data_IF_114887346380
#
_entry.id   IF_114887346380
#
_cell.length_a   1.000
_cell.length_b   1.000
_cell.length_c   1.000
_cell.angle_alpha   90.00
_cell.angle_beta   90.00
_cell.angle_gamma   90.00
#
_symmetry.space_group_name_H-M   'P 1'
#
loop_
_entity.id
_entity.type
_entity.pdbx_description
1 polymer ?
#
# COMPACT_ATOMS: atom_id res chain seq x y z
N UNK A 1 -19.51 -52.06 -6.27
CA UNK A 1 -19.18 -51.61 -7.24
C UNK A 1 -20.37 -50.37 -8.00
N UNK A 2 -19.97 -49.38 -7.38
CA UNK A 2 -20.72 -48.30 -7.77
C UNK A 2 -20.90 -48.08 -8.74
N UNK A 3 -21.09 -47.60 -9.95
CA UNK A 3 -21.04 -47.08 -11.25
C UNK A 3 -21.21 -45.28 -10.74
N UNK A 4 -20.04 -44.45 -11.90
CA UNK A 4 -20.59 -43.02 -11.31
C UNK A 4 -22.32 -42.65 -11.70
N UNK A 5 -22.88 -41.71 -11.09
CA UNK A 5 -24.28 -41.54 -11.27
C UNK A 5 -24.10 -40.25 -12.49
N UNK A 6 -24.84 -40.77 -13.03
CA UNK A 6 -24.89 -39.81 -14.70
C UNK A 6 -25.22 -38.54 -13.71
N UNK A 7 -24.63 -37.13 -14.04
CA UNK A 7 -25.16 -36.41 -13.66
C UNK A 7 -26.20 -35.81 -14.71
N UNK A 8 -28.15 -35.50 -14.63
CA UNK A 8 -28.83 -35.48 -15.77
C UNK A 8 -28.63 -33.88 -15.68
N UNK A 9 -28.77 -33.17 -16.70
CA UNK A 9 -29.19 -31.68 -17.13
C UNK A 9 -30.14 -31.08 -16.25
N UNK A 10 -31.27 -31.94 -16.01
CA UNK A 10 -32.37 -31.58 -15.14
C UNK A 10 -31.60 -31.18 -13.67
N UNK A 11 -31.00 -32.27 -13.22
CA UNK A 11 -30.74 -32.49 -11.79
C UNK A 11 -29.45 -31.02 -11.32
N UNK A 12 -28.98 -30.73 -12.48
CA UNK A 12 -27.89 -29.62 -12.85
C UNK A 12 -28.53 -28.19 -12.33
N UNK A 13 -29.43 -28.35 -13.09
CA UNK A 13 -30.72 -27.00 -13.22
C UNK A 13 -31.42 -26.95 -12.17
N UNK A 14 -32.02 -28.13 -11.14
CA UNK A 14 -32.45 -28.03 -9.98
C UNK A 14 -31.44 -27.74 -8.73
N UNK A 15 -30.17 -27.87 -8.67
CA UNK A 15 -29.24 -27.65 -7.61
C UNK A 15 -29.31 -26.08 -8.39
N UNK A 16 -29.08 -25.56 -9.65
CA UNK A 16 -28.82 -24.30 -9.71
C UNK A 16 -30.06 -23.28 -9.22
N UNK A 17 -31.55 -23.77 -9.27
CA UNK A 17 -32.66 -22.86 -9.05
C UNK A 17 -32.57 -23.05 -7.51
N UNK A 18 -32.21 -24.07 -6.93
CA UNK A 18 -32.21 -23.91 -5.24
C UNK A 18 -30.95 -23.53 -4.63
N UNK A 19 -30.00 -22.93 -5.55
CA UNK A 19 -28.76 -22.50 -5.12
C UNK A 19 -29.18 -20.99 -5.09
N UNK A 20 -29.97 -20.21 -6.07
CA UNK A 20 -30.66 -19.22 -6.53
C UNK A 20 -31.28 -18.78 -5.55
N UNK A 21 -32.45 -19.98 -4.90
CA UNK A 21 -33.50 -19.18 -3.92
C UNK A 21 -33.22 -19.22 -2.62
N UNK A 22 -31.47 -19.44 -1.62
CA UNK A 22 -31.11 -19.59 -0.78
C UNK A 22 -30.69 -18.16 -0.57
N UNK A 23 -30.11 -17.61 -1.10
CA UNK A 23 -29.59 -15.79 -1.20
C UNK A 23 -30.96 -15.48 -1.35
N UNK A 24 -31.99 -15.44 -1.29
CA UNK A 24 -33.03 -14.81 -1.21
C UNK A 24 -34.13 -14.71 -0.21
N UNK A 25 -33.94 -15.37 0.69
CA UNK A 25 -34.49 -16.22 1.75
C UNK A 25 -33.45 -15.17 3.05
N UNK A 26 -32.68 -14.58 3.08
CA UNK A 26 -31.80 -14.08 3.76
C UNK A 26 -31.43 -12.52 4.16
N UNK A 27 -32.36 -11.95 3.26
CA UNK A 27 -32.42 -10.96 2.91
C UNK A 27 -33.43 -9.87 4.00
N UNK A 28 -33.80 -9.92 4.94
CA UNK A 28 -34.42 -9.29 6.52
C UNK A 28 -33.49 -8.56 6.56
N UNK A 29 -34.25 -7.26 6.23
CA UNK A 29 -33.23 -6.21 7.30
C UNK A 29 -33.46 -6.66 8.94
N UNK A 30 -32.12 -6.54 9.28
CA UNK A 30 -32.32 -6.61 10.78
C UNK A 30 -33.29 -5.28 11.29
N UNK A 31 -33.74 -5.89 12.09
CA UNK A 31 -35.27 -4.94 12.54
C UNK A 31 -34.27 -3.58 13.40
N UNK A 32 -35.00 -2.70 12.90
CA UNK A 32 -33.61 -1.04 13.57
C UNK A 32 -34.86 -0.74 14.04
N UNK A 33 -34.06 -0.67 15.13
CA UNK A 33 -34.73 -0.05 16.65
C UNK A 33 -34.10 1.71 16.13
N UNK A 34 -35.77 2.40 16.15
CA UNK A 34 -35.51 4.17 15.92
C UNK A 34 -35.26 4.16 17.23
N UNK A 35 -33.74 5.18 16.93
CA UNK A 35 -33.03 5.90 18.00
C UNK A 35 -33.47 7.32 17.61
N UNK A 36 -34.30 7.98 18.46
CA UNK A 36 -34.13 9.45 17.64
C UNK A 36 -33.10 10.52 18.85
N UNK A 37 -32.65 11.01 17.77
CA UNK A 37 -31.52 12.11 18.19
C UNK A 37 -32.25 13.08 19.48
N UNK A 38 -31.18 13.30 20.08
CA UNK A 38 -31.21 14.36 21.51
C UNK A 38 -31.14 15.53 20.95
N UNK A 39 -29.95 15.83 19.76
CA UNK A 39 -29.47 17.14 19.11
C UNK A 39 -29.41 16.38 17.67
N UNK A 40 -30.25 17.01 16.93
CA UNK A 40 -29.96 16.56 15.67
C UNK A 40 -28.79 17.60 14.84
N UNK A 41 -28.13 16.96 14.33
CA UNK A 41 -27.03 17.50 13.66
C UNK A 41 -27.71 18.15 11.95
N UNK A 42 -27.24 19.32 12.03
CA UNK A 42 -27.68 20.10 11.08
C UNK A 42 -27.28 20.19 9.46
N UNK A 43 -28.77 19.67 8.64
CA UNK A 43 -28.44 19.24 7.46
C UNK A 43 -28.36 17.32 7.24
N UNK A 44 -28.97 16.81 8.45
CA UNK A 44 -28.83 15.45 8.56
C UNK A 44 -30.35 15.23 8.08
N UNK A 45 -30.93 14.29 6.77
CA UNK A 45 -31.76 13.85 6.99
C UNK A 45 -31.78 12.27 7.34
N UNK A 46 -32.74 12.12 7.86
CA UNK A 46 -32.71 10.68 8.51
C UNK A 46 -32.99 9.55 6.89
N UNK A 47 -32.01 8.60 7.17
CA UNK A 47 -32.12 7.36 5.99
C UNK A 47 -31.24 7.94 4.98
N UNK A 48 -30.72 9.27 4.69
CA UNK A 48 -29.86 9.90 3.60
C UNK A 48 -28.73 10.00 4.10
N UNK A 49 -27.74 9.22 2.61
CA UNK A 49 -26.31 8.92 3.03
C UNK A 49 -25.48 10.67 2.66
N UNK A 50 -24.73 10.86 4.17
CA UNK A 50 -23.68 12.09 3.87
C UNK A 50 -22.58 12.03 3.76
N UNK A 51 -21.61 12.37 2.94
CA UNK A 51 -20.34 12.12 2.67
C UNK A 51 -19.36 13.26 4.02
N UNK A 52 -18.51 12.36 4.35
CA UNK A 52 -17.84 13.34 5.46
C UNK A 52 -16.01 13.09 4.61
N UNK A 53 -15.25 13.94 4.05
CA UNK A 53 -13.72 13.66 4.01
C UNK A 53 -12.89 13.06 5.32
N UNK A 54 -12.59 12.32 4.83
CA UNK A 54 -10.94 12.03 6.15
C UNK A 54 -10.13 11.51 5.11
N UNK A 55 -9.11 11.23 6.64
CA UNK A 55 -7.74 10.44 5.64
C UNK A 55 -7.65 9.60 6.33
N UNK A 56 -7.79 7.74 5.63
CA UNK A 56 -7.10 7.14 6.14
C UNK A 56 -5.82 6.63 6.22
N UNK A 57 -5.42 5.87 7.28
CA UNK A 57 -3.39 5.97 7.44
C UNK A 57 -3.53 4.39 7.31
N UNK A 58 -2.62 4.16 6.16
CA UNK A 58 -1.58 3.10 6.13
C UNK A 58 -0.42 3.18 6.22
N UNK A 59 0.51 2.10 6.59
CA UNK A 59 2.17 2.40 6.62
C UNK A 59 2.68 3.73 6.51
N UNK A 60 2.13 4.45 7.86
CA UNK A 60 2.55 5.85 7.73
C UNK A 60 2.18 7.01 6.78
N UNK A 61 1.08 6.36 5.63
CA UNK A 61 0.88 7.27 4.48
C UNK A 61 -1.21 7.44 4.80
N UNK A 62 -0.88 8.84 4.64
CA UNK A 62 -2.55 9.21 4.76
C UNK A 62 -3.14 9.29 3.27
N UNK A 63 -4.05 8.23 2.92
CA UNK A 63 -5.16 8.42 1.58
C UNK A 63 -6.03 9.28 2.04
N UNK A 64 -6.57 9.99 1.37
CA UNK A 64 -7.80 10.97 1.00
C UNK A 64 -8.93 10.29 1.11
N UNK A 65 -9.89 9.96 1.62
CA UNK A 65 -11.01 9.28 1.44
C UNK A 65 -12.21 10.52 1.61
N UNK A 66 -13.25 9.83 1.19
CA UNK A 66 -14.64 10.12 1.72
C UNK A 66 -15.85 9.27 2.05
N UNK A 67 -16.26 8.78 3.04
CA UNK A 67 -17.28 8.56 4.33
C UNK A 67 -18.03 8.92 3.78
N UNK A 68 -18.75 8.08 3.39
CA UNK A 68 -20.33 7.65 3.56
C UNK A 68 -21.11 7.30 4.94
N UNK A 69 -21.76 7.71 5.51
CA UNK A 69 -22.53 7.26 6.59
C UNK A 69 -24.42 7.60 6.36
N UNK A 70 -24.81 7.01 7.10
CA UNK A 70 -26.10 7.25 7.22
C UNK A 70 -26.74 6.74 8.90
N UNK A 71 -27.18 8.43 9.24
CA UNK A 71 -27.64 8.61 10.53
C UNK A 71 -26.33 8.52 11.20
N UNK A 72 -25.62 8.97 11.07
CA UNK A 72 -24.09 8.98 12.08
C UNK A 72 -23.25 7.94 11.72
N UNK A 73 -23.87 6.37 10.96
CA UNK A 73 -23.29 5.19 11.09
C UNK A 73 -22.36 5.40 9.69
N UNK A 74 -21.03 5.05 9.58
CA UNK A 74 -20.46 4.98 8.53
C UNK A 74 -21.08 3.61 7.86
N UNK A 75 -20.76 3.60 6.40
CA UNK A 75 -21.16 2.50 5.49
C UNK A 75 -20.55 2.03 4.28
N UNK A 76 -19.53 3.12 3.88
CA UNK A 76 -18.63 3.15 2.60
C UNK A 76 -17.57 4.37 2.52
N UNK A 77 -16.65 3.64 2.09
CA UNK A 77 -15.18 3.99 1.94
C UNK A 77 -15.05 4.56 0.53
N UNK A 78 -15.10 5.88 -0.20
CA UNK A 78 -14.82 5.72 -1.36
C UNK A 78 -13.16 6.63 -1.46
N UNK A 79 -12.99 6.78 -2.37
CA UNK A 79 -11.54 7.84 -2.79
C UNK A 79 -11.97 8.91 -2.86
N UNK A 80 -11.53 9.76 -2.32
CA UNK A 80 -11.73 11.57 -2.63
C UNK A 80 -10.67 11.98 -4.10
N UNK A 81 -11.51 12.43 -4.99
CA UNK A 81 -11.28 12.91 -6.33
C UNK A 81 -10.39 14.15 -6.22
N UNK A 82 -10.29 15.16 -5.10
CA UNK A 82 -9.55 16.30 -5.10
C UNK A 82 -7.98 15.93 -3.98
N UNK A 83 -7.81 14.34 -3.90
CA UNK A 83 -7.01 14.19 -3.03
C UNK A 83 -5.99 13.42 -4.29
N UNK A 84 -4.51 13.96 -4.11
CA UNK A 84 -3.37 13.43 -5.40
C UNK A 84 -3.28 11.95 -5.40
N UNK A 85 -3.27 11.54 -4.28
CA UNK A 85 -2.89 10.13 -3.72
C UNK A 85 -4.36 9.25 -4.27
N UNK A 86 -5.23 9.64 -3.93
CA UNK A 86 -6.64 8.80 -4.30
C UNK A 86 -7.21 8.87 -5.74
N UNK A 87 -7.08 10.19 -6.28
CA UNK A 87 -7.86 10.78 -7.78
C UNK A 87 -9.13 9.96 -7.61
N UNK A 88 -9.85 9.26 -6.48
CA UNK A 88 -11.16 9.38 -6.23
C UNK A 88 -11.09 7.78 -6.32
N UNK A 89 -10.02 6.62 -6.73
CA UNK A 89 -10.32 5.51 -6.25
C UNK A 89 -9.72 5.32 -4.33
N UNK A 90 -9.75 3.71 -4.41
CA UNK A 90 -9.48 3.29 -2.79
C UNK A 90 -8.84 1.96 -3.84
N UNK A 91 -8.17 1.35 -2.22
CA UNK A 91 -7.39 -0.14 -2.30
C UNK A 91 -8.29 -1.06 -1.23
N UNK A 92 -8.21 -1.94 -1.52
CA UNK A 92 -8.89 -3.35 -0.55
C UNK A 92 -8.67 -2.62 0.80
N UNK A 93 -7.20 -2.15 1.31
CA UNK A 93 -7.23 -1.91 2.60
C UNK A 93 -7.93 -0.64 3.14
N UNK A 94 -8.26 0.33 2.36
CA UNK A 94 -9.30 1.23 2.57
C UNK A 94 -10.88 1.41 2.70
N UNK A 95 -10.80 0.23 1.67
CA UNK A 95 -12.43 -0.32 1.87
C UNK A 95 -12.50 -1.46 3.03
N UNK A 96 -11.29 -2.53 3.33
CA UNK A 96 -11.69 -2.87 4.52
C UNK A 96 -11.72 -1.95 5.44
N UNK A 97 -11.00 -0.74 5.77
CA UNK A 97 -11.03 -0.42 7.01
C UNK A 97 -12.59 -0.06 8.09
N UNK A 98 -13.05 0.23 7.17
CA UNK A 98 -14.89 0.40 7.80
C UNK A 98 -14.65 -0.55 8.80
N UNK A 99 -14.58 -1.51 7.86
CA UNK A 99 -15.17 -3.17 8.99
C UNK A 99 -14.62 -2.73 10.93
N UNK A 100 -12.93 -2.53 10.37
CA UNK A 100 -12.01 -2.21 11.96
C UNK A 100 -13.79 -1.35 12.90
N UNK A 101 -14.04 -0.50 12.10
CA UNK A 101 -15.47 0.18 13.30
C UNK A 101 -16.11 -0.83 14.02
N UNK A 102 -16.98 -1.76 13.55
CA UNK A 102 -17.70 -2.58 13.82
C UNK A 102 -17.07 -4.08 14.33
N UNK A 103 -16.10 -4.10 14.62
CA UNK A 103 -14.93 -5.33 15.11
C UNK A 103 -15.29 -5.66 16.45
N UNK A 104 -16.10 -6.82 16.32
CA UNK A 104 -16.63 -7.16 18.84
C UNK A 104 -15.23 -7.07 18.91
N UNK A 105 -14.21 -7.55 18.35
CA UNK A 105 -13.35 -7.20 19.64
C UNK A 105 -12.55 -6.20 19.70
N UNK A 106 -12.94 -5.33 19.02
CA UNK A 106 -12.64 -3.74 18.84
C UNK A 106 -12.72 -3.03 20.62
N UNK A 107 -11.80 -2.55 21.31
CA UNK A 107 -11.52 -1.66 22.76
C UNK A 107 -13.05 -1.17 22.40
N UNK A 108 -13.35 -1.42 23.59
CA UNK A 108 -14.70 -0.98 23.93
C UNK A 108 -14.97 0.78 25.22
N UNK A 109 -13.68 0.47 25.69
CA UNK A 109 -13.58 1.43 27.26
C UNK A 109 -11.89 1.31 27.36
N UNK A 110 -11.16 2.60 28.11
CA UNK A 110 -9.67 2.31 28.58
C UNK A 110 -9.89 1.27 29.69
N UNK A 111 -8.79 0.78 29.28
CA UNK A 111 -8.16 -0.59 30.67
C UNK A 111 -6.63 0.50 31.02
N UNK A 112 -6.71 -0.27 32.49
CA UNK A 112 -5.01 -0.37 33.60
C UNK A 112 -5.32 -1.62 33.89
N UNK A 113 -3.92 -2.15 33.15
CA UNK A 113 -4.11 -3.84 33.40
C UNK A 113 -5.20 -4.82 33.15
N UNK A 114 -6.07 -5.00 33.26
CA UNK A 114 -7.06 -6.04 33.16
C UNK A 114 -8.25 -5.45 33.41
N UNK A 115 -8.16 -4.02 34.34
CA UNK A 115 -9.68 -3.48 34.72
C UNK A 115 -9.67 -2.40 33.35
N UNK A 116 -11.51 -1.99 33.64
CA UNK A 116 -12.07 -1.10 32.91
C UNK A 116 -11.80 0.04 33.43
N UNK A 117 -11.10 0.88 33.25
CA UNK A 117 -10.61 2.49 33.63
C UNK A 117 -11.42 3.51 32.98
N UNK A 118 -11.29 5.32 33.47
CA UNK A 118 -11.37 6.18 33.01
C UNK A 118 -10.49 6.98 32.00
N UNK A 119 -10.67 7.81 31.02
CA UNK A 119 -9.90 8.41 31.16
C UNK A 119 -9.60 9.77 31.62
N UNK A 120 -10.34 9.97 32.38
CA UNK A 120 -9.40 11.27 33.62
C UNK A 120 -8.44 9.92 34.47
N UNK A 121 -8.86 8.95 35.04
CA UNK A 121 -7.82 7.94 36.09
C UNK A 121 -6.30 8.15 34.35
N UNK A 122 -6.65 8.04 33.31
CA UNK A 122 -5.21 7.54 32.40
C UNK A 122 -4.87 9.32 32.23
N UNK A 123 -5.78 10.40 32.17
CA UNK A 123 -4.85 11.26 32.13
C UNK A 123 -4.16 11.81 33.54
N UNK A 124 -4.83 11.56 34.70
CA UNK A 124 -3.80 11.67 36.04
C UNK A 124 -3.09 10.91 35.83
N UNK A 125 -2.40 9.64 35.49
CA UNK A 125 -1.53 9.06 35.50
C UNK A 125 -0.34 9.78 34.94
N UNK A 126 -0.71 9.70 33.32
CA UNK A 126 -0.12 10.66 32.61
C UNK A 126 0.66 11.80 32.86
N UNK A 127 -0.27 12.54 33.66
CA UNK A 127 0.84 13.85 34.09
C UNK A 127 1.85 13.72 34.89
N UNK A 128 1.61 12.41 36.02
CA UNK A 128 2.45 12.27 37.11
C UNK A 128 3.58 11.69 36.23
N UNK A 129 3.30 11.02 35.33
CA UNK A 129 4.63 10.74 34.42
C UNK A 129 5.69 11.68 34.22
N UNK A 130 4.37 12.65 33.23
CA UNK A 130 5.21 13.70 32.57
C UNK A 130 5.88 14.58 33.20
N UNK A 131 5.53 15.03 34.86
CA UNK A 131 5.97 15.57 35.52
C UNK A 131 7.40 14.79 36.09
N UNK A 132 7.42 13.64 36.39
CA UNK A 132 8.98 12.71 36.26
C UNK A 132 10.21 13.18 35.38
N UNK A 133 9.36 13.01 33.93
CA UNK A 133 10.36 13.14 32.52
C UNK A 133 10.98 14.57 32.51
N UNK A 134 9.62 15.78 33.44
CA UNK A 134 10.09 17.31 33.27
C UNK A 134 11.31 17.15 34.05
N UNK A 135 10.96 16.79 35.48
CA UNK A 135 12.82 16.53 36.37
C UNK A 135 13.99 16.49 36.03
N UNK A 136 13.62 15.21 34.77
CA UNK A 136 14.72 14.47 34.35
C UNK A 136 15.23 14.88 32.96
N UNK A 137 14.50 16.29 32.12
CA UNK A 137 14.81 16.66 30.93
C UNK A 137 14.34 15.46 30.17
N UNK A 138 13.64 14.90 30.04
CA UNK A 138 13.08 13.66 29.48
C UNK A 138 13.69 12.68 29.45
N UNK A 139 14.58 12.06 30.58
CA UNK A 139 15.57 10.84 30.26
C UNK A 139 14.99 10.04 30.66
N UNK A 140 14.96 9.06 29.98
CA UNK A 140 14.11 7.57 29.64
C UNK A 140 13.33 7.42 29.23
N UNK A 141 12.28 8.54 28.66
CA UNK A 141 11.49 8.69 27.92
C UNK A 141 11.86 8.98 26.29
N UNK A 142 10.94 7.72 25.87
CA UNK A 142 11.44 7.13 24.70
C UNK A 142 9.79 7.36 23.63
N UNK A 143 10.11 7.64 22.31
CA UNK A 143 9.05 7.56 21.57
C UNK A 143 9.47 6.43 20.20
N UNK A 144 8.56 5.77 20.14
CA UNK A 144 8.89 4.60 19.00
C UNK A 144 7.34 4.66 17.80
N UNK A 145 7.65 4.66 16.94
CA UNK A 145 6.75 4.64 16.02
C UNK A 145 7.45 4.14 14.84
N UNK A 146 6.10 3.98 13.72
CA UNK A 146 6.61 3.66 12.31
C UNK A 146 6.64 4.80 11.68
N UNK A 147 7.26 5.11 10.62
CA UNK A 147 7.22 6.26 9.50
C UNK A 147 6.00 7.39 9.40
N UNK A 148 7.27 8.23 10.59
CA UNK A 148 6.20 9.47 10.30
C UNK A 148 6.30 10.32 8.69
N UNK A 149 5.22 10.38 8.08
CA UNK A 149 5.40 11.21 7.12
C UNK A 149 4.28 12.59 7.12
N UNK A 150 3.44 12.38 8.20
CA UNK A 150 2.82 13.84 8.36
C UNK A 150 3.45 15.25 8.93
N UNK A 151 3.10 15.98 8.22
CA UNK A 151 4.16 17.01 8.92
C UNK A 151 3.95 17.80 10.15
N UNK A 152 2.66 17.73 10.60
CA UNK A 152 2.00 18.48 11.59
C UNK A 152 2.25 17.33 12.73
N UNK A 153 2.18 15.76 12.73
CA UNK A 153 3.01 15.20 14.01
C UNK A 153 4.52 14.71 13.87
N UNK A 154 4.85 15.33 12.93
CA UNK A 154 6.68 15.73 12.86
C UNK A 154 7.27 16.71 13.33
N UNK A 155 6.64 17.93 13.46
CA UNK A 155 6.14 19.33 14.16
C UNK A 155 6.02 18.63 15.41
N UNK A 156 5.00 18.34 15.78
CA UNK A 156 4.64 17.78 17.38
C UNK A 156 5.56 16.92 17.93
N UNK A 157 6.36 15.74 17.57
CA UNK A 157 7.39 15.25 18.15
C UNK A 157 8.52 16.51 18.00
N UNK A 158 9.01 17.12 17.12
CA UNK A 158 9.93 17.69 17.53
C UNK A 158 10.20 19.08 18.33
N UNK A 159 8.88 19.27 19.12
CA UNK A 159 8.80 20.26 19.83
C UNK A 159 8.50 19.59 21.28
N UNK A 160 8.25 18.29 21.10
CA UNK A 160 8.57 17.56 22.14
C UNK A 160 10.20 17.27 22.47
N UNK A 161 10.46 16.51 21.50
CA UNK A 161 11.90 16.56 21.89
C UNK A 161 12.26 17.91 22.18
N UNK A 162 12.09 19.07 21.69
CA UNK A 162 12.83 20.39 22.42
C UNK A 162 12.56 20.55 24.10
N UNK A 163 11.44 20.39 24.00
CA UNK A 163 11.00 20.54 25.83
C UNK A 163 11.18 19.50 26.49
N UNK A 164 12.13 18.14 25.75
CA UNK A 164 12.59 17.13 26.70
C UNK A 164 13.79 16.78 26.04
N UNK A 165 14.77 17.48 26.24
CA UNK A 165 16.03 17.33 25.39
C UNK A 165 16.91 15.55 25.65
N UNK A 166 16.61 15.17 26.71
CA UNK A 166 17.26 13.83 26.90
C UNK A 166 16.32 13.29 26.36
N UNK A 167 15.06 13.15 25.72
CA UNK A 167 14.04 11.83 25.03
C UNK A 167 14.72 11.86 23.85
N UNK A 168 14.82 10.12 23.95
CA UNK A 168 14.74 9.69 22.27
C UNK A 168 13.40 9.36 21.71
N UNK A 169 14.03 9.33 19.65
CA UNK A 169 12.48 9.12 18.94
C UNK A 169 13.69 8.12 18.26
N UNK A 170 12.72 7.23 18.38
CA UNK A 170 12.95 5.65 17.49
C UNK A 170 11.48 5.69 16.58
N UNK A 171 12.44 5.07 15.09
CA UNK A 171 11.54 5.03 14.05
C UNK A 171 11.90 3.38 13.60
N UNK A 172 11.01 2.07 14.22
CA UNK A 172 11.27 1.27 13.45
C UNK A 172 10.04 0.86 12.06
N UNK A 173 10.36 0.26 11.10
CA UNK A 173 9.69 -0.47 10.14
C UNK A 173 10.08 -1.95 9.94
N UNK A 174 9.18 -3.04 10.35
CA UNK A 174 9.70 -4.62 9.70
C UNK A 174 9.90 -4.65 8.27
N UNK A 175 9.33 -3.83 7.18
CA UNK A 175 8.50 -3.70 5.73
C UNK A 175 9.08 -2.31 5.79
N UNK A 176 10.48 -1.97 5.55
CA UNK A 176 11.03 -0.51 5.39
C UNK A 176 11.76 -0.67 3.58
N UNK A 177 12.18 0.51 3.47
CA UNK A 177 12.61 1.31 2.13
C UNK A 177 14.13 1.51 2.43
N UNK A 178 14.28 1.27 2.87
CA UNK A 178 16.08 1.68 3.81
C UNK A 178 16.72 1.07 2.62
N UNK A 179 16.81 -0.01 2.07
CA UNK A 179 17.67 -0.23 1.23
C UNK A 179 17.52 0.53 -0.36
N UNK A 180 16.24 1.12 -0.45
CA UNK A 180 16.51 2.04 -1.52
C UNK A 180 17.16 3.44 -1.18
N UNK A 181 16.53 3.89 0.24
CA UNK A 181 17.51 4.82 0.50
C UNK A 181 19.19 5.07 0.63
N UNK A 182 19.38 4.18 0.83
CA UNK A 182 20.95 3.70 0.83
C UNK A 182 21.61 3.31 -0.31
N UNK A 183 20.33 2.71 -1.38
CA UNK A 183 20.79 2.93 -2.78
C UNK A 183 21.08 4.19 -3.54
N UNK A 184 20.08 4.84 -3.31
CA UNK A 184 19.97 6.11 -3.51
C UNK A 184 21.47 7.29 -3.33
N UNK A 185 22.13 6.68 -2.20
CA UNK A 185 22.51 7.51 -1.10
C UNK A 185 23.93 6.84 -2.04
N UNK A 186 23.83 5.29 -2.48
CA UNK A 186 25.20 5.12 -3.24
C UNK A 186 25.37 5.92 -4.47
N UNK A 187 24.23 5.98 -5.21
CA UNK A 187 24.45 6.10 -6.43
C UNK A 187 24.57 8.22 -6.69
N UNK A 188 24.02 9.16 -5.65
CA UNK A 188 24.03 10.23 -5.13
C UNK A 188 24.64 11.07 -4.47
N UNK A 189 24.96 10.58 -3.82
CA UNK A 189 25.90 11.08 -2.38
C UNK A 189 25.16 11.57 -1.13
N UNK A 190 23.71 11.55 -1.20
CA UNK A 190 22.63 11.44 -0.27
C UNK A 190 21.41 10.34 -0.52
N UNK A 191 20.49 10.62 0.68
CA UNK A 191 19.65 9.85 0.65
C UNK A 191 18.14 10.39 -0.21
N UNK A 192 17.54 10.01 -1.40
CA UNK A 192 16.63 10.37 -2.18
C UNK A 192 15.16 9.39 -2.39
N UNK A 193 14.18 9.77 -2.34
CA UNK A 193 13.07 9.15 -2.94
C UNK A 193 13.22 9.38 -4.14
N UNK A 194 13.05 7.95 -4.98
CA UNK A 194 12.64 7.73 -6.31
C UNK A 194 11.06 8.33 -6.58
N UNK A 195 10.59 8.78 -7.22
CA UNK A 195 9.21 9.09 -7.79
C UNK A 195 8.92 8.99 -9.37
N UNK A 196 8.40 7.65 -9.51
CA UNK A 196 8.76 7.37 -10.89
C UNK A 196 7.39 7.81 -11.96
N UNK A 197 7.88 8.48 -12.81
CA UNK A 197 6.45 9.28 -13.76
C UNK A 197 6.57 7.99 -15.15
N UNK A 198 5.30 7.05 -14.19
CA UNK A 198 4.93 6.49 -15.59
C UNK A 198 4.08 6.74 -16.28
N UNK A 199 3.23 8.00 -16.06
CA UNK A 199 2.31 8.81 -17.29
C UNK A 199 3.56 8.97 -18.40
N UNK A 200 4.69 8.91 -18.41
CA UNK A 200 6.15 9.40 -19.24
C UNK A 200 6.68 8.49 -19.69
N UNK A 201 6.01 7.24 -19.07
CA UNK A 201 7.12 6.14 -19.82
C UNK A 201 6.70 5.48 -20.52
N UNK A 202 7.55 5.00 -21.69
CA UNK A 202 7.13 4.27 -22.73
C UNK A 202 7.74 2.52 -22.18
N UNK A 203 8.58 2.29 -21.27
CA UNK A 203 9.36 0.87 -20.85
C UNK A 203 9.76 1.23 -19.39
N UNK A 204 8.86 -0.28 -18.71
CA UNK A 204 9.00 -0.70 -17.38
C UNK A 204 9.87 -1.71 -17.21
N UNK A 205 10.93 -1.79 -16.47
CA UNK A 205 11.64 -3.00 -16.22
C UNK A 205 11.59 -2.93 -14.53
N UNK A 206 10.62 -4.14 -14.33
CA UNK A 206 10.05 -4.16 -12.66
C UNK A 206 11.42 -5.57 -12.33
N UNK A 207 11.86 -5.39 -11.25
CA UNK A 207 13.00 -6.31 -10.91
C UNK A 207 12.50 -6.73 -9.36
N UNK A 208 11.41 -7.32 -9.41
CA UNK A 208 11.24 -7.85 -7.77
C UNK A 208 10.10 -6.41 -7.59
N UNK A 209 9.73 -5.55 -8.48
CA UNK A 209 8.81 -4.41 -7.85
C UNK A 209 7.50 -4.95 -8.07
N UNK A 210 6.67 -4.47 -6.98
CA UNK A 210 5.26 -4.74 -7.63
C UNK A 210 4.68 -3.34 -7.31
N UNK A 211 4.82 -2.67 -8.13
CA UNK A 211 4.37 -1.00 -8.09
C UNK A 211 2.62 -1.24 -8.26
N UNK A 212 1.92 -1.71 -8.78
CA UNK A 212 0.67 -1.70 -8.96
C UNK A 212 0.30 -2.85 -7.56
N UNK A 213 1.36 -3.55 -6.81
CA UNK A 213 0.22 -3.86 -5.75
C UNK A 213 0.20 -2.63 -4.43
N UNK A 214 0.23 -3.31 -3.19
CA UNK A 214 -0.07 -2.45 -1.67
C UNK A 214 1.02 -1.64 -2.15
N UNK A 215 0.93 0.11 -1.62
CA UNK A 215 2.02 0.60 -1.35
C UNK A 215 1.06 2.19 -1.54
N UNK A 216 1.94 3.04 -1.04
CA UNK A 216 1.83 4.22 -0.61
C UNK A 216 1.24 4.74 -2.24
N UNK A 217 2.18 4.56 -3.26
CA UNK A 217 1.64 5.12 -5.03
C UNK A 217 0.75 4.09 -5.66
N UNK A 218 -0.29 2.86 -5.37
CA UNK A 218 -0.22 2.24 -6.21
C UNK A 218 -1.63 2.62 -6.66
N UNK A 219 -2.49 3.54 -6.42
CA UNK A 219 -3.60 4.02 -6.80
C UNK A 219 -3.08 4.74 -7.91
N UNK A 220 -2.29 6.11 -7.84
CA UNK A 220 -1.96 7.08 -8.64
C UNK A 220 -1.21 6.09 -9.80
N UNK A 221 -0.24 5.03 -9.82
CA UNK A 221 0.73 3.96 -10.56
C UNK A 221 -0.11 3.46 -11.29
N UNK A 222 -0.97 2.37 -10.82
CA UNK A 222 -2.15 1.79 -11.42
C UNK A 222 -3.06 2.73 -12.26
N UNK A 223 -3.45 3.93 -11.94
CA UNK A 223 -3.93 4.74 -13.09
C UNK A 223 -3.03 5.18 -13.76
N UNK A 224 -2.16 5.64 -13.83
CA UNK A 224 -1.39 5.93 -15.00
C UNK A 224 -0.66 4.93 -15.68
N UNK A 225 -0.26 3.76 -14.68
CA UNK A 225 -0.17 2.29 -16.11
C UNK A 225 -1.04 2.41 -16.63
N UNK A 226 -2.34 2.48 -16.05
CA UNK A 226 -3.82 1.50 -16.85
C UNK A 226 -4.03 3.30 -18.35
N UNK A 227 -3.75 4.29 -18.14
CA UNK A 227 -4.09 5.01 -19.14
C UNK A 227 -2.32 4.58 -19.99
N UNK A 228 -1.46 4.69 -19.85
CA UNK A 228 -0.59 4.75 -20.76
C UNK A 228 -0.77 3.33 -21.45
N UNK A 229 -1.67 2.44 -21.36
CA UNK A 229 -1.97 1.01 -22.03
C UNK A 229 -3.12 0.96 -23.03
N UNK A 230 -3.77 2.23 -22.56
CA UNK A 230 -4.83 2.46 -23.54
C UNK A 230 -4.46 2.64 -25.23
N UNK A 231 -5.17 1.56 -25.89
CA UNK A 231 -5.31 1.36 -27.46
C UNK A 231 -4.60 2.72 -28.16
N UNK A 232 -5.56 3.93 -28.10
CA UNK A 232 -5.34 5.14 -28.34
C UNK A 232 -4.09 5.83 -28.04
N UNK A 233 -2.91 5.73 -27.23
CA UNK A 233 -2.26 5.84 -26.86
C UNK A 233 -0.73 5.37 -27.17
N UNK A 234 0.44 6.16 -27.71
CA UNK A 234 0.98 5.53 -28.66
C UNK A 234 2.63 6.39 -28.05
N UNK A 235 3.76 6.24 -27.87
CA UNK A 235 4.06 4.39 -27.94
C UNK A 235 3.32 3.71 -26.85
N UNK A 236 2.70 2.13 -26.87
CA UNK A 236 2.60 1.84 -26.12
C UNK A 236 3.76 1.00 -24.60
N UNK A 237 3.18 1.35 -23.40
CA UNK A 237 3.73 1.47 -22.41
C UNK A 237 4.18 -0.42 -22.27
N UNK A 238 4.92 -0.97 -22.42
CA UNK A 238 5.62 -2.31 -22.72
C UNK A 238 5.95 -2.34 -20.79
N UNK A 239 5.85 -3.19 -20.61
CA UNK A 239 6.58 -4.08 -19.13
C UNK A 239 7.08 -5.07 -19.33
N UNK A 240 8.16 -5.43 -18.41
CA UNK A 240 9.03 -6.58 -18.26
C UNK A 240 8.55 -6.55 -16.65
N UNK A 241 8.72 -7.60 -16.24
CA UNK A 241 8.28 -8.06 -14.41
C UNK A 241 9.39 -9.23 -14.51
N UNK A 242 10.03 -9.15 -13.84
CA UNK A 242 11.55 -10.78 -13.26
C UNK A 242 10.97 -10.33 -11.86
N UNK A 243 10.60 -11.46 -11.19
CA UNK A 243 9.93 -11.84 -9.96
C UNK A 243 10.13 -13.01 -9.45
N UNK A 244 10.51 -13.36 -8.18
CA UNK A 244 10.36 -15.06 -7.52
C UNK A 244 8.98 -15.18 -7.59
N UNK A 245 8.07 -14.59 -6.90
CA UNK A 245 6.65 -14.96 -6.74
C UNK A 245 5.41 -14.19 -7.67
N UNK A 246 4.66 -14.29 -8.02
CA UNK A 246 3.18 -13.95 -8.74
C UNK A 246 3.24 -12.59 -7.85
N UNK A 247 3.02 -11.46 -8.76
CA UNK A 247 2.85 -10.10 -8.38
C UNK A 247 1.57 -9.76 -8.78
N UNK A 248 0.94 -8.33 -8.67
CA UNK A 248 -0.32 -7.70 -9.55
C UNK A 248 0.70 -7.29 -10.94
N UNK A 249 1.77 -6.71 -10.25
CA UNK A 249 2.69 -6.18 -11.38
C UNK A 249 3.23 -7.45 -12.55
N UNK A 250 3.74 -8.24 -11.99
CA UNK A 250 4.11 -9.73 -12.87
C UNK A 250 2.70 -10.10 -13.55
N UNK A 251 1.25 -10.05 -12.95
CA UNK A 251 0.31 -10.38 -13.64
C UNK A 251 -0.07 -8.87 -14.83
N UNK A 252 0.24 -8.20 -15.34
CA UNK A 252 0.14 -7.20 -16.18
C UNK A 252 1.04 -7.05 -17.03
N UNK A 253 2.70 -8.14 -16.75
CA UNK A 253 3.38 -8.30 -17.55
C UNK A 253 3.31 -8.55 -18.78
N UNK A 254 3.86 -7.32 -19.86
CA UNK A 254 4.21 -8.12 -21.18
C UNK A 254 5.04 -9.08 -21.36
N UNK A 255 6.47 -9.10 -20.78
CA UNK A 255 7.00 -10.57 -20.30
C UNK A 255 7.23 -10.70 -18.95
N UNK A 256 7.11 -11.63 -18.51
CA UNK A 256 7.01 -11.67 -17.30
C UNK A 256 8.45 -13.34 -17.09
N UNK A 257 9.28 -13.36 -15.93
CA UNK A 257 10.42 -14.10 -15.67
C UNK A 257 9.94 -14.33 -14.25
N UNK A 258 9.80 -15.52 -13.91
CA UNK A 258 9.90 -16.12 -12.82
C UNK A 258 11.39 -16.73 -12.40
N UNK A 259 12.21 -15.90 -11.28
CA UNK A 259 13.81 -15.95 -11.12
C UNK A 259 13.74 -16.22 -9.85
N UNK A 260 14.78 -17.32 -9.28
CA UNK A 260 14.82 -17.68 -8.10
C UNK A 260 15.39 -16.12 -7.24
N UNK A 261 15.51 -15.43 -6.18
CA UNK A 261 15.99 -14.48 -5.69
C UNK A 261 17.19 -13.68 -5.82
N UNK A 262 18.14 -15.19 -5.76
CA UNK A 262 19.32 -15.01 -5.47
C UNK A 262 20.29 -14.44 -6.72
N UNK A 263 19.34 -14.64 -7.86
CA UNK A 263 19.77 -14.57 -9.40
C UNK A 263 19.16 -12.91 -10.06
N UNK A 264 18.43 -12.52 -9.38
CA UNK A 264 18.34 -11.01 -9.62
C UNK A 264 18.90 -9.71 -10.04
N UNK A 265 20.05 -10.04 -8.79
CA UNK A 265 21.12 -9.15 -8.85
C UNK A 265 22.21 -9.78 -10.39
N UNK A 266 22.57 -10.57 -10.32
CA UNK A 266 23.23 -11.63 -11.93
C UNK A 266 22.10 -10.83 -12.78
N UNK A 267 21.00 -11.07 -12.93
CA UNK A 267 19.84 -10.22 -14.35
C UNK A 267 20.32 -8.52 -14.45
N UNK A 268 20.24 -7.63 -13.47
CA UNK A 268 20.56 -6.64 -13.80
C UNK A 268 21.80 -6.42 -13.77
N UNK A 269 22.57 -6.90 -13.32
CA UNK A 269 24.19 -6.93 -14.06
C UNK A 269 24.35 -7.30 -15.57
N UNK A 270 23.80 -8.49 -16.01
CA UNK A 270 23.54 -8.61 -17.16
C UNK A 270 22.63 -7.38 -18.14
N UNK A 271 22.03 -6.87 -18.00
CA UNK A 271 21.24 -5.93 -18.44
C UNK A 271 22.82 -4.55 -18.90
N UNK A 272 22.97 -4.40 -17.24
CA UNK A 272 24.22 -3.54 -17.23
C UNK A 272 24.76 -3.45 -18.28
N UNK A 273 26.15 -4.94 -17.95
CA UNK A 273 26.76 -5.69 -19.06
C UNK A 273 26.47 -5.48 -20.86
N UNK A 274 24.81 -5.73 -21.21
CA UNK A 274 24.78 -5.52 -22.52
C UNK A 274 24.58 -3.92 -23.03
N UNK A 275 24.53 -3.27 -22.02
CA UNK A 275 24.46 -1.76 -22.32
C UNK A 275 25.81 -1.55 -22.19
N UNK A 276 26.70 -2.27 -21.92
CA UNK A 276 28.03 -1.33 -22.21
C UNK A 276 28.54 -2.29 -23.04
N UNK A 277 28.54 -3.54 -23.94
CA UNK A 277 29.20 -4.10 -24.23
C UNK A 277 29.98 -4.81 -24.31
N UNK A 278 29.57 -5.90 -22.38
CA UNK A 278 30.55 -6.28 -21.87
C UNK A 278 29.71 -7.93 -21.76
N UNK A 279 30.46 -8.62 -21.45
CA UNK A 279 30.45 -9.93 -21.64
C UNK A 279 29.24 -10.15 -19.54
N UNK A 280 27.91 -10.76 -19.97
CA UNK A 280 27.18 -10.69 -19.07
C UNK A 280 27.42 -11.91 -17.93
N UNK A 281 27.47 -11.56 -16.75
CA UNK A 281 27.33 -12.45 -15.63
C UNK A 281 26.59 -13.85 -16.09
N UNK A 282 27.04 -15.72 -16.12
CA UNK A 282 25.99 -16.57 -16.44
C UNK A 282 24.52 -16.44 -15.36
N UNK A 283 23.85 -16.90 -16.96
CA UNK A 283 22.24 -16.92 -15.76
C UNK A 283 21.42 -18.24 -17.08
N UNK A 284 20.58 -18.36 -16.36
CA UNK A 284 19.39 -19.60 -17.07
C UNK A 284 19.42 -19.01 -18.67
N UNK A 285 19.02 -19.77 -19.10
CA UNK A 285 18.89 -19.23 -21.12
C UNK A 285 17.79 -18.17 -20.94
N UNK A 286 16.12 -18.65 -20.30
CA UNK A 286 15.34 -17.48 -20.40
C UNK A 286 15.84 -16.23 -19.76
N UNK A 287 16.64 -16.23 -18.76
CA UNK A 287 17.13 -14.96 -18.03
C UNK A 287 18.01 -14.21 -18.88
N UNK A 288 18.95 -14.64 -19.35
CA UNK A 288 19.70 -14.13 -20.42
C UNK A 288 19.31 -13.57 -21.17
N UNK A 289 18.48 -14.24 -22.29
CA UNK A 289 17.61 -13.91 -23.30
C UNK A 289 17.02 -12.63 -23.02
N UNK A 290 16.23 -12.40 -21.70
CA UNK A 290 15.05 -11.61 -21.57
C UNK A 290 16.27 -10.39 -20.89
N UNK A 291 17.50 -10.67 -20.61
CA UNK A 291 18.24 -9.41 -20.19
C UNK A 291 18.98 -8.72 -21.46
N UNK A 292 18.90 -9.30 -22.49
CA UNK A 292 19.60 -9.05 -23.52
C UNK A 292 18.35 -7.75 -24.23
N UNK A 293 16.60 -8.99 -24.34
CA UNK A 293 15.60 -8.08 -24.85
C UNK A 293 15.13 -6.59 -24.08
N UNK A 294 15.66 -6.79 -22.72
CA UNK A 294 15.54 -5.48 -21.83
C UNK A 294 16.44 -4.78 -22.05
N UNK A 295 17.37 -5.29 -22.23
CA UNK A 295 18.89 -3.58 -22.28
C UNK A 295 18.45 -3.42 -23.87
N UNK A 296 18.47 -3.86 -25.00
CA UNK A 296 18.01 -3.24 -26.50
C UNK A 296 16.42 -2.64 -26.28
N UNK A 297 15.63 -2.95 -25.69
CA UNK A 297 14.44 -1.78 -25.22
C UNK A 297 15.08 -1.07 -24.17
N UNK A 298 16.01 -1.28 -23.11
CA UNK A 298 15.93 0.43 -22.60
C UNK A 298 16.88 1.30 -23.30
N UNK A 299 17.82 0.77 -24.27
CA UNK A 299 18.45 1.78 -25.16
C UNK A 299 17.54 2.39 -25.88
N UNK A 300 17.03 1.62 -27.22
CA UNK A 300 15.81 2.01 -27.77
C UNK A 300 14.94 3.47 -26.93
N UNK A 301 14.76 2.97 -26.11
CA UNK A 301 13.75 4.15 -25.05
C UNK A 301 14.18 5.02 -24.22
N UNK A 302 15.66 5.40 -23.95
CA UNK A 302 16.38 6.22 -23.35
C UNK A 302 15.41 7.27 -22.91
N UNK A 303 15.83 7.65 -22.36
CA UNK A 303 15.22 9.08 -21.71
C UNK A 303 13.24 8.75 -21.41
N UNK A 304 12.71 7.34 -21.26
CA UNK A 304 11.59 7.03 -21.39
C UNK A 304 11.26 5.55 -20.74
N UNK A 305 12.32 5.43 -20.07
CA UNK A 305 12.37 3.88 -19.67
C UNK A 305 12.44 4.31 -18.07
N UNK A 306 12.07 2.99 -17.45
CA UNK A 306 12.13 2.96 -16.10
C UNK A 306 12.89 1.77 -15.56
N UNK A 307 13.93 1.94 -14.77
CA UNK A 307 14.13 0.36 -13.66
C UNK A 307 13.54 0.65 -12.43
N UNK A 308 12.56 -0.61 -11.97
CA UNK A 308 12.61 -0.43 -10.81
C UNK A 308 12.68 -1.32 -9.89
N UNK A 309 13.12 -1.70 -8.51
CA UNK A 309 13.64 -2.94 -7.66
C UNK A 309 12.98 -2.52 -6.79
N UNK A 310 12.25 -3.63 -6.29
CA UNK A 310 11.75 -4.14 -5.14
C UNK A 310 12.42 -3.52 -3.67
N UNK A 311 11.85 -3.61 -2.93
CA UNK A 311 12.22 -3.09 -1.85
C UNK A 311 13.06 -3.61 -1.11
N UNK A 312 13.07 -5.14 -1.11
CA UNK A 312 13.32 -6.19 -0.61
C UNK A 312 14.66 -6.10 -1.15
N UNK A 313 15.59 -5.79 -2.27
CA UNK A 313 16.34 -5.98 -2.85
C UNK A 313 17.77 -5.24 -1.84
N UNK A 314 19.06 -5.50 -2.34
CA UNK A 314 19.84 -4.79 -1.25
C UNK A 314 20.73 -3.21 -2.39
N UNK A 315 21.09 -2.93 -1.29
CA UNK A 315 21.17 -1.21 -2.09
C UNK A 315 21.80 -1.13 -3.08
N UNK A 316 22.69 -1.95 -3.10
CA UNK A 316 23.84 -2.17 -4.80
C UNK A 316 22.87 -2.22 -5.69
N UNK A 317 21.61 -3.03 -5.57
CA UNK A 317 20.69 -3.49 -6.75
C UNK A 317 19.95 -1.49 -7.19
N UNK A 318 19.58 -1.40 -5.95
CA UNK A 318 18.71 -0.22 -6.08
C UNK A 318 19.59 1.12 -6.82
N UNK A 319 20.92 1.18 -6.25
CA UNK A 319 22.40 1.91 -6.68
C UNK A 319 22.22 2.13 -8.26
N UNK A 320 22.66 0.03 -8.68
CA UNK A 320 22.30 -0.25 -10.31
C UNK A 320 21.50 0.25 -10.94
N UNK A 321 19.98 0.09 -10.43
CA UNK A 321 18.87 0.57 -11.11
C UNK A 321 18.53 2.03 -11.10
N UNK A 322 18.98 2.76 -10.81
CA UNK A 322 19.35 4.30 -10.84
C UNK A 322 20.49 4.84 -11.90
N UNK A 323 21.05 3.95 -11.78
CA UNK A 323 22.37 4.18 -13.18
C UNK A 323 21.90 3.45 -15.08
N UNK A 324 21.06 2.36 -14.71
CA UNK A 324 20.20 1.68 -15.61
C UNK A 324 19.27 3.00 -16.33
#
# INVERSE_FOLDING_TARGET
MNGPRDFDRRTALKFLAGGIALPLAGCGKPAEEIVPYVDMPEGLLPGEPMKFATTLALGGYGRGALVSTIDGRPIKVEGNPRHPASLGATDVFAEADILSLYDPDRSQAPRHRDDVATWDAFALALRGEMQRATARQGAGLALLTERVTSPTLRRQIGDLLKQYPQARWYVHEPVSDDFAVRGSTMAFGRPLSALPRIADAALIVAIDADFLGAGPRQIADARAFAQRRQRAVAPFLRLYAVEPDWSLTGANADHRLALHPGLLRNLALAIAAHLQGESPPDLPEGAAQLAKAAAADLEANHGRAIVMVGERQPPELHALAHWL
#
